data_IF_351203091338
#
_entry.id   IF_351203091338
#
_cell.length_a   1.000
_cell.length_b   1.000
_cell.length_c   1.000
_cell.angle_alpha   90.00
_cell.angle_beta   90.00
_cell.angle_gamma   90.00
#
_symmetry.space_group_name_H-M   'P 1'
#
loop_
_entity.id
_entity.type
_entity.pdbx_description
1 polymer ?
#
# COMPACT_ATOMS: atom_id res chain seq x y z
N UNK A 1 18.17 -8.14 -18.48
CA UNK A 1 17.72 -7.31 -17.87
C UNK A 1 16.59 -8.01 -16.65
N UNK A 2 17.42 -8.54 -15.78
CA UNK A 2 16.78 -9.72 -15.30
C UNK A 2 17.46 -9.59 -13.40
N UNK A 3 19.00 -8.80 -13.50
CA UNK A 3 19.60 -9.29 -12.40
C UNK A 3 19.36 -7.79 -11.05
N UNK A 4 18.14 -6.97 -11.09
CA UNK A 4 17.60 -6.22 -9.90
C UNK A 4 16.78 -6.76 -9.42
N UNK A 5 16.11 -7.63 -9.97
CA UNK A 5 14.83 -8.00 -9.64
C UNK A 5 15.10 -9.07 -8.10
N UNK A 6 15.81 -10.35 -8.25
CA UNK A 6 15.98 -11.37 -7.30
C UNK A 6 17.00 -10.63 -6.30
N UNK A 7 17.69 -9.32 -6.12
CA UNK A 7 17.81 -8.74 -4.80
C UNK A 7 17.46 -8.19 -3.83
N UNK A 8 16.11 -7.34 -4.28
CA UNK A 8 15.32 -6.44 -3.59
C UNK A 8 13.53 -7.55 -3.73
N UNK A 9 13.68 -9.12 -4.11
CA UNK A 9 12.65 -10.00 -3.97
C UNK A 9 12.59 -10.55 -2.38
N UNK A 10 12.89 -10.21 -1.10
CA UNK A 10 12.18 -10.19 -0.11
C UNK A 10 11.23 -10.80 0.19
N UNK A 11 10.18 -12.11 -0.75
CA UNK A 11 8.88 -12.55 -0.39
C UNK A 11 9.59 -13.19 1.16
N UNK A 12 9.17 -12.26 2.32
CA UNK A 12 9.15 -13.01 3.22
C UNK A 12 9.21 -11.83 4.82
N UNK A 13 7.90 -12.42 5.33
CA UNK A 13 7.85 -12.21 6.62
C UNK A 13 8.64 -10.62 7.12
N UNK A 14 7.61 -9.15 7.46
CA UNK A 14 7.80 -8.93 8.57
C UNK A 14 6.47 -9.08 9.24
N UNK A 15 6.33 -9.51 10.50
CA UNK A 15 5.34 -9.51 11.53
C UNK A 15 5.87 -8.95 12.74
N UNK A 16 5.35 -7.70 12.58
CA UNK A 16 5.58 -6.51 13.58
C UNK A 16 4.33 -6.01 13.05
N UNK A 17 4.07 -5.17 14.49
CA UNK A 17 3.41 -3.79 14.26
C UNK A 17 3.16 -2.60 13.37
N UNK A 18 2.14 -2.51 12.06
CA UNK A 18 1.99 -2.12 11.02
C UNK A 18 2.92 -0.76 11.18
N UNK A 19 4.23 -0.65 10.91
CA UNK A 19 5.03 0.40 10.82
C UNK A 19 4.96 1.47 9.94
N UNK A 20 5.09 2.64 9.42
CA UNK A 20 5.34 3.21 8.67
C UNK A 20 6.31 2.88 7.10
N UNK A 21 7.39 2.50 7.72
CA UNK A 21 8.54 1.76 6.64
C UNK A 21 7.35 0.65 6.21
N UNK A 22 6.70 -0.33 6.64
CA UNK A 22 6.39 -2.19 6.58
C UNK A 22 5.21 -1.98 5.41
N UNK A 23 4.12 -0.71 5.77
CA UNK A 23 3.32 -0.02 5.14
C UNK A 23 3.54 0.52 3.44
N UNK A 24 4.78 1.12 3.75
CA UNK A 24 5.67 2.01 2.68
C UNK A 24 5.72 0.68 1.62
N UNK A 25 7.09 -0.08 1.95
CA UNK A 25 7.68 -1.19 1.78
C UNK A 25 6.47 -2.13 0.85
N UNK A 26 5.66 -2.47 1.97
CA UNK A 26 4.38 -3.38 1.02
C UNK A 26 3.42 -2.64 -0.19
N UNK A 27 3.37 -1.37 -0.12
CA UNK A 27 2.94 -0.41 -1.41
C UNK A 27 4.01 -0.07 -2.60
N UNK A 28 4.90 -0.34 -2.11
CA UNK A 28 6.22 0.43 -3.47
C UNK A 28 6.26 -1.20 -3.94
N UNK A 29 6.17 -2.54 -3.04
CA UNK A 29 6.35 -4.01 -3.59
C UNK A 29 5.43 -4.09 -4.68
N UNK A 30 3.60 -3.81 -4.08
CA UNK A 30 2.58 -3.48 -4.81
C UNK A 30 2.66 -2.64 -6.66
N UNK A 31 3.33 -1.89 -6.29
CA UNK A 31 3.43 -0.89 -7.61
C UNK A 31 4.85 -1.20 -8.45
N UNK A 32 5.70 -1.85 -7.79
CA UNK A 32 6.57 -2.38 -8.59
C UNK A 32 6.39 -3.74 -8.90
N UNK A 33 5.59 -4.41 -8.31
CA UNK A 33 5.08 -5.86 -8.71
C UNK A 33 4.50 -5.76 -9.62
N UNK A 34 4.00 -6.95 -10.45
CA UNK A 34 3.39 -7.22 -11.70
C UNK A 34 2.01 -7.95 -11.19
N UNK A 35 1.66 -7.60 -9.66
CA UNK A 35 0.61 -8.55 -9.22
C UNK A 35 -0.51 -8.22 -9.49
N UNK A 36 -1.22 -7.15 -9.94
CA UNK A 36 -2.32 -6.87 -10.38
C UNK A 36 -2.17 -6.05 -11.80
N UNK A 37 -3.44 -6.19 -12.47
CA UNK A 37 -3.68 -5.78 -13.76
C UNK A 37 -3.35 -4.34 -13.92
N UNK A 38 -3.20 -4.30 -15.33
CA UNK A 38 -2.60 -2.69 -15.99
C UNK A 38 -3.40 -1.77 -15.36
N UNK A 39 -4.86 -2.20 -15.83
CA UNK A 39 -5.82 -0.82 -15.08
C UNK A 39 -5.90 -1.19 -13.97
N UNK A 40 -5.57 -1.91 -12.62
CA UNK A 40 -5.86 -1.43 -11.67
C UNK A 40 -4.36 -0.82 -10.97
N UNK A 41 -3.45 -1.16 -12.03
CA UNK A 41 -1.97 -0.62 -11.34
C UNK A 41 -1.65 1.13 -11.98
N UNK A 42 -2.42 1.14 -12.86
CA UNK A 42 -2.89 2.55 -13.20
C UNK A 42 -3.99 3.11 -12.16
N UNK A 43 -4.72 2.91 -11.67
CA UNK A 43 -5.61 3.31 -10.28
C UNK A 43 -5.49 3.59 -9.64
N UNK A 44 -4.72 2.71 -8.82
CA UNK A 44 -3.56 2.63 -7.82
C UNK A 44 -2.24 4.15 -7.42
N UNK A 45 -1.61 3.82 -8.86
CA UNK A 45 -0.57 5.03 -8.55
C UNK A 45 -1.35 6.29 -8.68
N UNK A 46 -2.60 6.44 -9.48
CA UNK A 46 -3.31 7.64 -9.60
C UNK A 46 -3.94 7.79 -8.19
N UNK A 47 -4.41 6.95 -7.27
CA UNK A 47 -5.01 7.63 -5.78
C UNK A 47 -4.12 7.08 -4.82
N UNK A 48 -2.64 7.10 -5.10
CA UNK A 48 -1.64 6.60 -4.36
C UNK A 48 -0.14 8.14 -4.67
N UNK A 49 -0.73 8.84 -6.08
CA UNK A 49 -0.32 10.30 -6.18
C UNK A 49 -0.80 11.30 -5.49
N UNK A 50 -2.28 11.41 -5.72
CA UNK A 50 -2.87 12.45 -5.11
C UNK A 50 -2.90 12.72 -3.77
N UNK A 51 -2.71 12.23 -2.96
CA UNK A 51 -2.31 12.47 -1.55
C UNK A 51 -0.66 12.88 -1.55
N UNK A 52 0.16 12.79 -2.63
CA UNK A 52 1.33 13.12 -2.79
C UNK A 52 2.12 11.89 -2.94
N UNK A 53 1.96 10.81 -3.23
CA UNK A 53 2.65 9.71 -3.38
C UNK A 53 2.61 8.76 -1.93
N UNK A 54 3.26 8.14 -2.48
CA UNK A 54 3.02 6.50 -1.59
C UNK A 54 4.00 7.14 -0.19
N UNK A 55 4.85 8.05 0.25
CA UNK A 55 4.84 8.51 1.56
C UNK A 55 4.13 9.07 2.63
N UNK A 56 3.18 9.79 1.47
CA UNK A 56 2.00 10.81 2.23
C UNK A 56 0.53 9.99 2.08
N UNK A 57 0.12 9.03 1.07
CA UNK A 57 -0.59 7.91 1.15
C UNK A 57 -0.83 7.20 2.75
N UNK A 58 0.36 6.68 2.83
CA UNK A 58 1.23 5.93 4.04
C UNK A 58 0.81 6.81 5.37
N UNK A 59 1.69 8.05 5.59
CA UNK A 59 1.75 9.06 6.24
C UNK A 59 -0.34 9.46 6.77
N UNK A 60 -0.82 9.48 5.64
CA UNK A 60 -2.33 9.41 6.14
C UNK A 60 -3.07 8.69 6.80
N UNK A 61 -2.84 6.82 6.20
CA UNK A 61 -3.07 5.56 7.02
C UNK A 61 -2.68 5.38 8.43
N UNK A 62 -1.10 6.01 8.31
CA UNK A 62 -0.99 6.53 9.85
C UNK A 62 -1.81 7.17 10.87
N UNK A 63 -2.56 8.22 10.29
CA UNK A 63 -2.91 9.46 11.00
C UNK A 63 -4.36 8.92 11.21
N UNK A 64 -4.43 7.51 10.54
CA UNK A 64 -5.85 6.63 10.69
C UNK A 64 -5.58 5.29 11.69
N UNK A 65 -4.24 5.78 12.16
CA UNK A 65 -4.01 3.83 12.85
C UNK A 65 -3.75 2.81 12.35
N UNK A 66 -4.12 3.29 10.92
CA UNK A 66 -3.83 1.65 10.39
C UNK A 66 -5.67 1.06 10.01
N UNK A 67 -6.35 1.79 10.35
CA UNK A 67 -8.04 0.85 10.46
C UNK A 67 -8.32 1.15 9.51
N UNK A 68 -8.71 0.66 8.83
CA UNK A 68 -9.72 0.61 8.01
C UNK A 68 -11.19 1.42 8.13
N UNK A 69 -11.54 1.28 8.89
CA UNK A 69 -12.97 2.22 9.70
C UNK A 69 -12.68 3.56 9.16
N UNK A 70 -11.53 3.80 9.65
CA UNK A 70 -11.02 4.92 10.12
C UNK A 70 -10.57 5.85 8.89
N UNK A 71 -9.98 4.80 7.85
CA UNK A 71 -9.59 5.62 6.45
C UNK A 71 -11.20 5.63 6.02
N UNK A 72 -12.21 5.08 6.29
CA UNK A 72 -13.31 5.28 5.04
C UNK A 72 -13.83 6.36 6.14
N UNK A 73 -13.77 6.85 7.37
CA UNK A 73 -14.35 8.10 8.21
C UNK A 73 -13.92 9.02 7.74
N UNK A 74 -12.40 9.18 7.48
CA UNK A 74 -11.73 10.20 6.58
C UNK A 74 -11.83 10.47 5.26
N UNK A 75 -12.63 9.83 4.76
CA UNK A 75 -13.44 10.24 3.22
C UNK A 75 -12.89 10.62 1.72
N UNK A 76 -12.87 11.22 0.93
CA UNK A 76 -12.48 11.32 -0.21
C UNK A 76 -11.35 10.06 -0.70
N UNK A 77 -10.31 10.37 -1.24
CA UNK A 77 -9.38 9.65 -1.74
C UNK A 77 -8.80 8.81 -0.42
N UNK A 78 -8.89 8.57 0.09
CA UNK A 78 -8.48 7.45 1.48
C UNK A 78 -9.53 6.60 1.52
N UNK A 79 -10.50 6.60 1.02
CA UNK A 79 -11.77 5.64 1.87
C UNK A 79 -11.16 4.87 0.65
N UNK A 80 -11.12 5.67 -0.78
CA UNK A 80 -11.18 4.57 -2.64
C UNK A 80 -9.94 3.56 -2.05
N UNK A 81 -9.10 4.27 -1.71
CA UNK A 81 -7.43 3.86 -1.59
C UNK A 81 -7.47 2.42 -0.54
N UNK A 82 -7.75 2.93 0.58
CA UNK A 82 -8.18 2.16 1.56
C UNK A 82 -9.13 0.75 0.65
N UNK A 83 -10.08 0.95 0.31
CA UNK A 83 -10.82 -0.36 -0.09
C UNK A 83 -9.76 -0.96 -1.44
N UNK A 84 -9.44 -0.53 -2.51
CA UNK A 84 -7.98 -0.95 -3.11
C UNK A 84 -7.35 -1.82 -2.60
N UNK A 85 -6.80 -1.15 -1.46
CA UNK A 85 -5.70 -2.15 -0.81
C UNK A 85 -5.97 -2.85 -0.14
N UNK A 86 -6.97 -2.64 0.35
CA UNK A 86 -7.60 -3.87 1.48
C UNK A 86 -7.69 -4.91 0.67
N UNK A 87 -8.12 -5.16 -0.68
CA UNK A 87 -8.39 -6.02 -1.83
C UNK A 87 -6.91 -6.76 -2.32
N UNK A 88 -6.23 -6.28 -1.86
CA UNK A 88 -4.94 -7.33 -1.86
C UNK A 88 -4.04 -7.66 -0.71
N UNK A 89 -4.08 -8.67 -0.12
CA UNK A 89 -3.54 -9.77 0.46
C UNK A 89 -1.90 -9.33 1.08
N UNK A 90 -1.13 -9.37 0.45
CA UNK A 90 -0.09 -8.30 1.11
C UNK A 90 -0.33 -7.21 1.74
N UNK A 91 -1.09 -6.46 1.07
CA UNK A 91 -1.08 -5.15 1.91
C UNK A 91 -1.93 -4.81 2.67
N UNK A 92 -3.10 -5.46 2.87
CA UNK A 92 -4.40 -6.25 3.93
C UNK A 92 -3.20 -6.35 5.37
N UNK A 93 -2.10 -7.40 5.06
CA UNK A 93 -1.53 -8.10 6.24
C UNK A 93 -0.71 -6.23 6.89
N UNK A 94 -0.17 -5.81 5.82
CA UNK A 94 0.89 -5.01 6.61
C UNK A 94 0.92 -3.57 6.72
N UNK A 95 0.04 -3.20 6.56
CA UNK A 95 -0.78 -1.89 6.48
C UNK A 95 -2.32 -1.85 7.35
N UNK A 96 -2.82 -3.23 7.37
CA UNK A 96 -4.31 -2.83 7.94
C UNK A 96 -4.06 -3.12 9.45
N UNK A 97 -4.40 -3.26 10.79
CA UNK A 97 -4.73 -3.63 11.95
C UNK A 97 -6.07 -3.47 12.50
#
# INVERSE_FOLDING_TARGET
>A
MQTWFEENTQAGAFVGEASFWECSGAIISMIGGKLIGAAKLLKMKRLIAEPGGVSEAVRAMWGASFKYEKMRKAGGTLTVLAGELSGIDQIQRNCFQ
#
